data_IF_219744139066
#
_entry.id   IF_219744139066
#
_cell.length_a   1.000
_cell.length_b   1.000
_cell.length_c   1.000
_cell.angle_alpha   90.00
_cell.angle_beta   90.00
_cell.angle_gamma   90.00
#
_symmetry.space_group_name_H-M   'P 1'
#
loop_
_entity.id
_entity.type
_entity.pdbx_description
1 polymer ?
#
# COMPACT_ATOMS: atom_id res chain seq x y z
N UNK A 1 -8.01 18.58 43.77
CA UNK A 1 -6.49 17.89 43.27
C UNK A 1 -6.71 16.89 42.27
N UNK A 2 -7.69 16.51 41.28
CA UNK A 2 -7.80 15.85 40.88
C UNK A 2 -7.38 16.52 39.33
N UNK A 3 -7.38 18.07 38.72
CA UNK A 3 -7.15 18.33 37.72
C UNK A 3 -5.74 18.17 37.31
N UNK A 4 -4.61 18.24 38.68
CA UNK A 4 -3.44 18.50 38.38
C UNK A 4 -2.27 17.62 38.08
N UNK A 5 -3.15 16.54 38.60
CA UNK A 5 -2.87 15.08 38.78
C UNK A 5 -2.87 14.46 36.95
N UNK A 6 -4.19 14.58 36.75
CA UNK A 6 -4.31 14.57 35.43
C UNK A 6 -4.14 14.76 34.42
N UNK A 7 -3.67 16.05 34.26
CA UNK A 7 -2.65 16.93 33.68
C UNK A 7 -1.37 16.74 33.16
N UNK A 8 -0.52 16.47 34.22
CA UNK A 8 0.48 15.72 34.51
C UNK A 8 0.60 14.30 33.84
N UNK A 9 -0.10 13.15 34.17
CA UNK A 9 -0.48 12.02 33.46
C UNK A 9 -0.33 12.23 32.44
N UNK A 10 -1.28 12.86 31.49
CA UNK A 10 -1.26 13.00 30.15
C UNK A 10 0.23 13.59 29.76
N UNK A 11 0.70 14.53 30.16
CA UNK A 11 1.75 15.49 29.54
C UNK A 11 2.92 14.08 29.89
N UNK A 12 2.92 13.45 30.79
CA UNK A 12 3.67 12.30 30.80
C UNK A 12 3.79 11.23 29.51
N UNK A 13 2.43 10.80 29.37
CA UNK A 13 1.97 9.55 27.90
C UNK A 13 2.20 10.58 26.77
N UNK A 14 2.24 11.37 26.64
CA UNK A 14 2.41 12.42 25.22
C UNK A 14 4.07 12.36 25.23
N UNK A 15 4.66 13.05 26.43
CA UNK A 15 6.33 12.45 25.70
C UNK A 15 6.71 11.54 25.59
N UNK A 16 6.26 10.32 26.20
CA UNK A 16 6.57 8.63 25.92
C UNK A 16 6.19 8.80 24.54
N UNK A 17 4.43 9.37 23.97
CA UNK A 17 4.52 8.67 22.74
C UNK A 17 5.98 9.59 21.54
N UNK A 18 6.18 10.70 21.80
CA UNK A 18 6.39 11.32 21.15
C UNK A 18 8.42 11.53 20.82
N UNK A 19 8.54 10.33 22.02
CA UNK A 19 10.01 9.50 22.09
C UNK A 19 9.97 8.36 21.26
N UNK A 20 9.03 7.44 20.49
CA UNK A 20 8.32 6.16 20.24
C UNK A 20 8.23 6.84 19.09
N UNK A 21 7.61 8.12 18.49
CA UNK A 21 7.21 8.33 17.28
C UNK A 21 8.93 9.08 16.54
N UNK A 22 9.36 9.45 17.37
CA UNK A 22 10.89 9.79 17.21
C UNK A 22 12.00 9.22 16.83
N UNK A 23 11.74 8.05 17.49
CA UNK A 23 12.36 6.86 17.54
C UNK A 23 12.08 5.75 15.91
N UNK A 24 10.71 5.89 16.22
CA UNK A 24 10.13 5.21 15.08
C UNK A 24 10.52 5.90 13.48
N UNK A 25 10.51 7.05 13.27
CA UNK A 25 11.12 7.99 11.99
C UNK A 25 12.41 7.83 11.81
N UNK A 26 13.06 7.77 12.87
CA UNK A 26 14.88 6.87 12.48
C UNK A 26 14.58 6.03 12.48
N UNK A 27 13.99 4.71 12.57
CA UNK A 27 14.20 3.08 11.91
C UNK A 27 13.79 3.11 10.79
N UNK A 28 12.74 4.07 10.18
CA UNK A 28 12.16 4.19 9.23
C UNK A 28 13.05 4.43 8.06
N UNK A 29 13.54 5.90 8.81
CA UNK A 29 14.77 6.04 7.51
C UNK A 29 16.08 5.32 6.97
N UNK A 30 16.31 4.68 8.43
CA UNK A 30 17.46 3.56 7.66
C UNK A 30 16.71 2.33 6.98
N UNK A 31 15.75 1.95 7.21
CA UNK A 31 14.39 0.92 6.49
C UNK A 31 14.55 1.49 4.79
N UNK A 32 13.86 2.64 4.84
CA UNK A 32 13.80 2.98 3.65
C UNK A 32 15.26 3.33 2.77
N UNK A 33 16.36 3.81 3.19
CA UNK A 33 17.94 3.86 2.58
C UNK A 33 18.17 2.56 1.70
N UNK A 34 17.68 1.54 3.02
CA UNK A 34 17.86 -0.01 2.02
C UNK A 34 17.08 -0.53 1.41
N UNK A 35 15.58 -0.04 1.25
CA UNK A 35 14.19 -0.22 0.47
C UNK A 35 15.10 0.34 -0.95
N UNK A 36 15.52 1.87 -0.91
CA UNK A 36 15.61 2.52 -1.86
C UNK A 36 16.61 1.96 -2.76
N UNK A 37 18.13 1.32 -2.26
CA UNK A 37 18.83 0.79 -2.95
C UNK A 37 18.54 -0.49 -3.39
N UNK A 38 18.05 -1.04 -3.01
CA UNK A 38 17.50 -2.72 -3.58
C UNK A 38 16.52 -2.84 -4.50
N UNK A 39 15.61 -1.37 -4.25
CA UNK A 39 14.62 -0.93 -5.55
C UNK A 39 15.07 -1.06 -6.68
N UNK A 40 16.09 -0.50 -6.72
CA UNK A 40 17.39 -0.29 -7.90
C UNK A 40 17.28 -0.96 -8.80
N UNK A 41 17.96 -2.33 -8.24
CA UNK A 41 18.20 -3.59 -8.66
C UNK A 41 16.79 -4.27 -9.25
N UNK A 42 15.69 -4.43 -8.46
CA UNK A 42 14.53 -4.77 -8.68
C UNK A 42 13.72 -4.24 -9.89
N UNK A 43 14.22 -3.03 -10.57
CA UNK A 43 13.37 -2.46 -11.61
C UNK A 43 13.62 -2.98 -12.55
N UNK A 44 14.40 -3.83 -12.67
CA UNK A 44 14.58 -4.50 -14.05
C UNK A 44 13.45 -5.72 -14.36
N UNK A 45 13.26 -6.55 -13.03
CA UNK A 45 11.89 -7.50 -12.85
C UNK A 45 10.74 -7.10 -13.68
N UNK A 46 10.39 -5.71 -13.14
CA UNK A 46 9.32 -5.01 -13.81
C UNK A 46 9.33 -4.57 -15.09
N UNK A 47 10.37 -3.99 -15.56
CA UNK A 47 10.50 -3.60 -16.95
C UNK A 47 10.59 -4.41 -17.94
N UNK A 48 11.56 -5.58 -17.77
CA UNK A 48 11.70 -6.57 -18.97
C UNK A 48 10.21 -7.47 -19.06
N UNK A 49 9.50 -8.15 -18.36
CA UNK A 49 8.11 -8.53 -18.49
C UNK A 49 7.85 -7.65 -19.35
N UNK A 50 7.28 -6.56 -18.66
CA UNK A 50 6.04 -5.19 -19.78
C UNK A 50 6.51 -5.28 -20.67
N UNK A 51 8.01 -5.03 -21.37
CA UNK A 51 8.40 -4.83 -22.19
C UNK A 51 8.06 -6.07 -23.70
N UNK A 52 8.29 -7.09 -23.17
CA UNK A 52 7.52 -8.22 -23.56
C UNK A 52 5.95 -8.18 -24.10
N UNK A 53 5.62 -7.77 -22.99
CA UNK A 53 3.77 -7.48 -23.29
C UNK A 53 3.46 -6.31 -24.08
N UNK A 54 4.25 -5.50 -24.22
CA UNK A 54 4.46 -4.10 -24.92
C UNK A 54 4.46 -4.50 -26.50
N UNK A 55 5.39 -5.37 -26.46
CA UNK A 55 6.28 -6.49 -27.91
C UNK A 55 5.11 -7.06 -28.61
N UNK A 56 4.42 -8.02 -27.91
CA UNK A 56 3.35 -9.15 -28.09
C UNK A 56 2.40 -8.31 -28.06
N UNK A 57 2.38 -6.90 -28.03
CA UNK A 57 0.70 -6.44 -28.21
C UNK A 57 -0.44 -6.98 -27.28
N UNK A 58 0.27 -7.32 -25.71
CA UNK A 58 -0.72 -7.84 -25.08
C UNK A 58 -1.32 -6.52 -24.41
N UNK A 59 -0.13 -5.60 -24.29
CA UNK A 59 -0.80 -4.17 -23.82
C UNK A 59 -0.33 -2.92 -24.68
N UNK A 60 -1.42 -2.33 -25.18
CA UNK A 60 -1.15 -0.97 -25.94
C UNK A 60 -0.10 -0.08 -25.30
N UNK A 61 1.29 0.50 -25.83
CA UNK A 61 2.14 1.44 -25.40
C UNK A 61 1.35 2.64 -24.92
N UNK A 62 1.42 2.63 -23.37
CA UNK A 62 1.05 3.74 -22.30
C UNK A 62 2.53 4.52 -22.42
N UNK A 63 3.21 4.69 -23.08
CA UNK A 63 4.87 5.39 -22.74
C UNK A 63 4.90 7.07 -23.34
N UNK A 64 4.86 7.67 -22.47
CA UNK A 64 4.90 9.02 -22.66
C UNK A 64 4.07 10.48 -23.44
N UNK A 65 2.87 10.11 -22.43
CA UNK A 65 1.86 11.31 -22.85
C UNK A 65 2.51 12.57 -21.67
N UNK A 66 3.30 12.63 -21.62
CA UNK A 66 4.48 13.94 -21.26
C UNK A 66 5.39 15.19 -22.40
N UNK A 67 4.57 14.59 -23.53
CA UNK A 67 5.23 15.39 -24.90
C UNK A 67 4.22 15.61 -25.78
N UNK A 68 2.89 15.89 -25.47
CA UNK A 68 2.75 16.64 -26.64
C UNK A 68 1.23 17.38 -25.87
N UNK A 69 1.30 18.78 -26.68
CA UNK A 69 0.54 20.00 -25.80
C UNK A 69 -1.20 20.18 -25.98
N UNK A 70 -1.85 20.68 -24.84
CA UNK A 70 -2.89 21.36 -25.40
C UNK A 70 -4.30 20.65 -26.06
N UNK A 71 -5.08 20.41 -25.89
CA UNK A 71 -6.18 20.30 -26.78
C UNK A 71 -7.33 18.91 -27.27
N UNK A 72 -8.01 18.44 -26.51
CA UNK A 72 -9.25 18.11 -27.03
C UNK A 72 -9.85 16.70 -26.27
N UNK A 73 -11.16 17.42 -25.69
CA UNK A 73 -11.85 16.12 -24.92
C UNK A 73 -12.60 15.79 -25.90
N UNK A 74 -12.36 14.05 -26.03
CA UNK A 74 -13.55 13.30 -26.22
C UNK A 74 -13.28 11.73 -25.97
N UNK A 75 -14.11 11.51 -25.70
CA UNK A 75 -14.26 10.10 -24.51
C UNK A 75 -14.02 8.93 -26.12
N UNK A 76 -13.02 8.21 -25.46
CA UNK A 76 -12.15 6.82 -26.25
C UNK A 76 -13.23 5.59 -25.73
N UNK A 77 -14.04 5.28 -26.30
CA UNK A 77 -15.31 4.01 -26.30
C UNK A 77 -14.22 2.99 -26.79
N UNK A 78 -14.01 1.93 -26.20
CA UNK A 78 -13.18 0.75 -27.03
C UNK A 78 -14.10 0.13 -28.00
N UNK A 79 -13.22 0.30 -29.17
CA UNK A 79 -13.69 -0.30 -30.83
C UNK A 79 -14.15 -1.67 -30.40
N UNK A 80 -15.43 -1.56 -31.38
CA UNK A 80 -16.42 -2.51 -30.95
C UNK A 80 -15.63 -4.11 -31.80
N UNK A 81 -15.55 -4.66 -31.06
CA UNK A 81 -15.44 -6.21 -31.18
C UNK A 81 -16.90 -6.68 -31.52
N UNK A 82 -17.18 -7.64 -31.90
CA UNK A 82 -18.30 -8.16 -32.42
C UNK A 82 -18.81 -8.86 -30.93
N UNK A 83 -19.90 -8.51 -30.97
CA UNK A 83 -21.05 -9.42 -29.73
C UNK A 83 -21.33 -10.85 -30.13
N UNK A 84 -20.29 -11.55 -29.93
CA UNK A 84 -20.33 -13.10 -29.88
C UNK A 84 -20.04 -13.58 -28.79
N UNK A 85 -20.67 -14.10 -27.44
CA UNK A 85 -20.73 -15.01 -26.80
C UNK A 85 -18.89 -15.31 -26.04
N UNK A 86 -18.65 -13.35 -25.50
CA UNK A 86 -17.51 -13.38 -24.67
C UNK A 86 -17.89 -13.92 -23.29
N UNK A 87 -17.19 -15.21 -23.03
CA UNK A 87 -16.58 -15.56 -21.76
C UNK A 87 -16.39 -14.76 -20.65
N UNK A 88 -16.99 -14.15 -20.18
CA UNK A 88 -16.46 -13.12 -18.98
C UNK A 88 -15.21 -13.29 -18.69
N UNK A 89 -14.16 -12.19 -18.65
CA UNK A 89 -12.79 -12.46 -18.74
C UNK A 89 -12.67 -12.68 -16.85
N UNK A 90 -12.16 -13.76 -16.48
CA UNK A 90 -11.70 -13.97 -14.98
C UNK A 90 -10.54 -13.34 -14.65
N UNK A 91 -10.94 -12.17 -13.78
CA UNK A 91 -9.59 -11.35 -13.36
C UNK A 91 -8.96 -11.54 -11.77
N UNK A 92 -8.16 -11.57 -11.82
CA UNK A 92 -7.58 -11.82 -10.04
C UNK A 92 -7.11 -10.30 -9.49
N UNK A 93 -8.15 -10.31 -8.61
CA UNK A 93 -6.86 -8.71 -8.24
C UNK A 93 -6.34 -8.88 -6.77
N UNK A 94 -4.70 -8.76 -7.34
CA UNK A 94 -3.73 -8.96 -6.25
C UNK A 94 -3.44 -7.57 -5.04
N UNK A 95 -3.96 -7.41 -4.21
CA UNK A 95 -3.54 -6.01 -3.40
C UNK A 95 -2.22 -6.51 -2.48
N UNK A 96 -1.26 -5.25 -2.80
CA UNK A 96 0.10 -5.54 -2.63
C UNK A 96 0.43 -4.50 -1.25
N UNK A 97 -0.14 -5.01 -0.09
CA UNK A 97 0.11 -4.62 1.30
C UNK A 97 1.26 -4.97 2.06
N UNK A 98 1.75 -4.28 3.37
CA UNK A 98 2.53 -4.94 4.69
C UNK A 98 1.43 -5.24 5.72
N UNK A 99 2.11 -5.93 6.68
CA UNK A 99 1.42 -6.09 8.03
C UNK A 99 0.94 -5.57 9.06
N UNK A 100 2.30 -4.29 8.96
CA UNK A 100 2.76 -3.04 9.63
C UNK A 100 1.94 -1.92 9.33
N UNK A 101 1.16 -1.35 10.25
CA UNK A 101 0.46 -0.32 9.96
C UNK A 101 1.15 1.14 10.05
N UNK A 102 0.91 2.19 10.57
CA UNK A 102 1.18 3.54 10.90
C UNK A 102 2.21 4.23 9.64
N UNK A 103 1.69 4.10 7.95
CA UNK A 103 2.46 4.54 7.05
C UNK A 103 1.41 5.27 6.27
N UNK A 104 0.55 6.24 7.34
CA UNK A 104 -0.54 7.16 6.41
C UNK A 104 -1.72 6.12 5.68
N UNK A 105 -1.83 7.02 4.36
CA UNK A 105 -2.41 6.28 3.50
C UNK A 105 -2.11 5.05 2.58
N UNK A 106 -0.59 4.96 2.33
CA UNK A 106 -0.44 3.60 1.77
C UNK A 106 -1.40 2.57 1.90
N UNK A 107 -1.59 1.66 2.43
CA UNK A 107 -2.84 0.67 2.21
C UNK A 107 -4.14 0.65 1.94
N UNK A 108 -4.64 2.07 2.61
CA UNK A 108 -6.23 2.83 2.01
C UNK A 108 -6.22 2.91 0.76
N UNK A 109 -5.26 3.72 0.08
CA UNK A 109 -5.36 3.61 -1.30
C UNK A 109 -5.42 2.46 -1.90
N UNK A 110 -4.75 1.99 -2.16
CA UNK A 110 -4.73 0.28 -2.79
C UNK A 110 -6.18 0.08 -2.35
N UNK A 111 -7.06 -1.02 -1.23
CA UNK A 111 -7.82 -0.89 -0.98
C UNK A 111 -8.91 -0.37 -1.61
N UNK A 112 -8.77 1.33 -1.78
CA UNK A 112 -9.94 2.19 -1.70
C UNK A 112 -10.02 2.13 -3.91
N UNK A 113 -8.80 1.78 -4.48
CA UNK A 113 -8.66 1.84 -5.92
C UNK A 113 -9.69 0.29 -6.19
N UNK A 114 -9.33 -0.66 -5.28
CA UNK A 114 -9.45 -2.24 -5.52
C UNK A 114 -11.36 -2.42 -5.75
N UNK A 115 -11.66 -1.63 -4.57
CA UNK A 115 -13.36 -1.46 -4.22
C UNK A 115 -13.64 -0.80 -5.22
N UNK A 116 -13.47 0.46 -5.83
CA UNK A 116 -13.62 1.49 -7.02
C UNK A 116 -14.02 0.48 -8.29
N UNK A 117 -12.82 -0.31 -8.65
CA UNK A 117 -12.56 -0.99 -9.71
C UNK A 117 -13.76 -2.20 -9.73
N UNK A 118 -13.65 -3.16 -8.58
CA UNK A 118 -14.93 -4.20 -8.34
C UNK A 118 -16.59 -3.73 -8.65
N UNK A 119 -16.78 -2.34 -7.75
CA UNK A 119 -18.04 -1.51 -7.72
C UNK A 119 -18.69 -1.33 -9.44
N UNK A 120 -17.16 -0.52 -10.08
CA UNK A 120 -17.29 -0.82 -11.71
C UNK A 120 -17.56 -1.59 -12.35
N UNK A 121 -17.33 -2.70 -12.06
CA UNK A 121 -17.17 -4.01 -12.47
C UNK A 121 -18.19 -4.80 -11.59
N UNK A 122 -19.49 -4.39 -10.81
CA UNK A 122 -19.87 -5.20 -10.33
C UNK A 122 -20.83 -6.48 -10.85
N UNK A 123 -21.22 -6.16 -12.41
CA UNK A 123 -22.02 -7.31 -13.23
C UNK A 123 -20.55 -8.69 -13.59
N UNK A 124 -19.76 -8.35 -12.69
CA UNK A 124 -18.80 -9.66 -13.31
C UNK A 124 -18.10 -10.12 -12.01
N UNK A 125 -18.18 -9.22 -10.66
CA UNK A 125 -18.14 -9.80 -9.68
C UNK A 125 -18.31 -11.47 -9.05
N UNK A 126 -18.86 -12.42 -9.64
CA UNK A 126 -18.68 -13.51 -9.19
C UNK A 126 -17.38 -14.28 -9.73
N UNK A 127 -17.00 -13.78 -11.13
CA UNK A 127 -15.96 -14.67 -11.64
C UNK A 127 -14.57 -13.63 -11.53
N UNK A 128 -14.52 -12.51 -10.15
CA UNK A 128 -13.45 -11.62 -9.62
C UNK A 128 -13.13 -12.51 -8.45
N UNK A 129 -11.76 -12.91 -8.22
CA UNK A 129 -11.37 -13.11 -6.83
C UNK A 129 -10.33 -12.11 -6.48
N UNK A 130 -10.18 -11.93 -5.60
CA UNK A 130 -8.93 -11.03 -4.62
C UNK A 130 -7.95 -11.98 -3.96
N UNK A 131 -6.56 -11.37 -4.06
CA UNK A 131 -5.58 -11.83 -3.71
C UNK A 131 -4.71 -10.73 -2.39
N UNK A 132 -4.68 -11.27 -0.87
CA UNK A 132 -4.13 -10.12 -0.02
C UNK A 132 -3.23 -10.44 0.02
N UNK A 133 -1.97 -9.61 -0.33
CA UNK A 133 -0.93 -9.49 -0.03
C UNK A 133 -0.41 -8.55 1.49
N UNK A 134 -0.34 -9.27 2.26
CA UNK A 134 -0.07 -8.61 3.81
C UNK A 134 -1.12 -8.86 4.58
N UNK A 135 -1.50 -8.69 5.83
CA UNK A 135 -2.67 -8.53 6.78
C UNK A 135 -3.13 -7.52 6.50
N UNK A 136 -3.01 -5.92 6.19
CA UNK A 136 -3.90 -5.10 6.23
C UNK A 136 -4.19 -5.37 4.88
N UNK A 137 -4.18 -5.94 3.33
CA UNK A 137 -5.27 -5.91 2.40
C UNK A 137 -6.46 -6.80 2.81
N UNK A 138 -5.76 -7.70 3.25
CA UNK A 138 -7.17 -8.62 3.78
C UNK A 138 -8.36 -7.87 4.99
N UNK A 139 -7.68 -7.23 5.83
CA UNK A 139 -8.34 -6.57 6.94
C UNK A 139 -9.23 -5.38 6.77
N UNK A 140 -8.99 -4.67 5.02
CA UNK A 140 -9.92 -3.45 4.72
C UNK A 140 -10.53 -3.88 3.81
N UNK A 141 -10.36 -5.48 3.16
CA UNK A 141 -11.47 -5.50 1.99
C UNK A 141 -12.10 -6.58 2.49
N UNK A 142 -12.28 -7.62 3.80
CA UNK A 142 -12.76 -8.78 4.19
C UNK A 142 -13.85 -7.94 4.88
N UNK A 143 -14.70 -6.70 4.92
CA UNK A 143 -15.87 -6.53 5.53
C UNK A 143 -17.40 -6.66 4.27
N UNK A 144 -16.39 -6.46 3.11
CA UNK A 144 -17.51 -5.67 1.76
C UNK A 144 -17.13 -7.21 0.57
N UNK A 145 -15.53 -7.42 0.85
CA UNK A 145 -15.84 -8.72 0.06
C UNK A 145 -14.51 -10.04 0.62
N UNK A 146 -15.45 -10.50 1.45
CA UNK A 146 -14.63 -11.47 2.47
C UNK A 146 -14.55 -12.92 1.33
N UNK A 147 -16.26 -12.85 0.87
CA UNK A 147 -16.05 -14.51 -0.34
C UNK A 147 -15.65 -14.02 -1.50
N UNK A 148 -14.67 -12.68 -1.95
CA UNK A 148 -14.07 -12.74 -3.22
C UNK A 148 -12.86 -13.57 -2.74
N UNK A 149 -12.15 -13.21 -1.74
CA UNK A 149 -10.74 -13.59 -1.54
C UNK A 149 -10.62 -15.17 -1.11
N UNK A 150 -9.38 -15.33 -2.43
CA UNK A 150 -8.84 -16.89 -2.54
C UNK A 150 -8.04 -16.94 -1.85
N UNK A 151 -6.85 -16.04 -1.71
CA UNK A 151 -5.42 -16.48 -1.16
C UNK A 151 -5.20 -15.05 -0.26
N UNK A 152 -4.43 -15.53 0.93
CA UNK A 152 -4.18 -14.11 2.24
C UNK A 152 -2.56 -15.19 2.01
N UNK A 153 -1.96 -14.40 2.12
CA UNK A 153 -0.36 -14.36 2.67
C UNK A 153 0.09 -13.32 3.77
N UNK A 154 0.83 -13.64 4.62
CA UNK A 154 1.18 -12.81 5.76
C UNK A 154 2.26 -12.90 5.80
N UNK A 155 3.17 -12.16 7.06
CA UNK A 155 4.40 -12.18 7.16
C UNK A 155 5.17 -11.07 6.29
N UNK A 156 4.61 -10.29 5.53
CA UNK A 156 5.35 -9.26 4.59
C UNK A 156 5.78 -7.95 4.86
N UNK A 157 6.79 -7.52 4.81
CA UNK A 157 6.98 -6.03 5.06
C UNK A 157 7.32 -5.99 6.48
N UNK A 158 7.58 -7.34 7.20
CA UNK A 158 8.53 -7.16 8.49
C UNK A 158 9.73 -6.95 8.24
N UNK A 159 10.44 -7.94 7.08
CA UNK A 159 12.12 -7.64 7.19
C UNK A 159 11.53 -7.21 5.21
N UNK A 160 13.02 -6.99 4.62
CA UNK A 160 12.97 -6.31 3.16
C UNK A 160 12.28 -7.35 2.27
N UNK A 161 11.58 -7.03 1.32
CA UNK A 161 10.84 -8.86 0.64
C UNK A 161 12.07 -9.12 0.04
N UNK A 162 12.10 -10.68 -0.26
CA UNK A 162 12.92 -11.06 -1.15
C UNK A 162 12.19 -12.08 -2.36
N UNK A 163 12.69 -12.40 -3.07
CA UNK A 163 12.42 -13.11 -4.11
C UNK A 163 11.46 -14.18 -3.60
N UNK A 164 11.90 -15.45 -3.21
CA UNK A 164 11.53 -15.73 -2.48
C UNK A 164 9.85 -15.52 -1.85
N UNK A 165 10.31 -14.42 -1.05
CA UNK A 165 8.17 -14.05 -0.74
C UNK A 165 7.41 -13.77 -1.85
N UNK A 166 8.00 -13.14 -2.95
CA UNK A 166 7.23 -13.10 -4.36
C UNK A 166 6.43 -14.69 -4.90
N UNK A 167 7.74 -15.62 -5.24
CA UNK A 167 7.44 -16.61 -5.55
C UNK A 167 6.56 -18.01 -4.47
N UNK A 168 6.78 -17.78 -3.39
CA UNK A 168 5.57 -18.44 -2.91
C UNK A 168 4.36 -17.52 -2.79
N UNK A 169 3.80 -16.16 -2.95
CA UNK A 169 3.00 -15.60 -3.36
C UNK A 169 2.16 -16.06 -4.33
N UNK A 170 3.27 -16.00 -5.57
CA UNK A 170 2.63 -16.62 -6.99
C UNK A 170 2.49 -18.84 -6.88
N UNK A 171 3.15 -18.78 -6.32
CA UNK A 171 2.54 -20.85 -6.13
C UNK A 171 1.43 -20.81 -5.76
N UNK A 172 1.42 -19.57 -4.27
CA UNK A 172 -0.22 -19.79 -3.57
C UNK A 172 -1.41 -19.75 -4.36
N UNK A 173 -1.19 -18.51 -5.79
CA UNK A 173 -2.05 -17.92 -6.63
C UNK A 173 -2.35 -19.47 -7.34
N UNK A 174 -1.06 -20.19 -8.09
CA UNK A 174 -1.15 -21.26 -8.97
C UNK A 174 -2.01 -22.29 -8.03
N UNK A 175 -1.44 -23.03 -7.22
CA UNK A 175 -1.84 -23.71 -5.90
C UNK A 175 -3.51 -23.46 -5.62
N UNK A 176 -3.93 -22.01 -5.91
CA UNK A 176 -5.48 -21.90 -5.77
C UNK A 176 -6.32 -23.04 -6.94
N UNK A 177 -5.68 -23.60 -8.07
CA UNK A 177 -6.43 -24.34 -8.92
C UNK A 177 -7.77 -22.92 -9.30
N UNK A 178 -7.49 -21.63 -9.14
CA UNK A 178 -8.29 -21.02 -9.62
C UNK A 178 -7.78 -20.48 -11.59
N UNK A 179 -8.38 -20.80 -12.07
CA UNK A 179 -8.02 -20.43 -13.78
C UNK A 179 -8.66 -18.61 -13.81
N UNK A 180 -7.51 -17.99 -14.22
CA UNK A 180 -7.44 -16.62 -14.68
C UNK A 180 -6.95 -16.25 -15.84
N UNK A 181 -7.74 -15.20 -16.53
CA UNK A 181 -6.99 -14.94 -17.62
C UNK A 181 -6.12 -13.46 -17.83
N UNK A 182 -6.31 -12.53 -16.56
CA UNK A 182 -5.49 -11.56 -16.25
C UNK A 182 -5.40 -11.40 -14.81
N UNK A 183 -4.39 -11.38 -13.85
CA UNK A 183 -4.29 -10.62 -12.81
C UNK A 183 -3.51 -9.48 -12.60
N UNK A 184 -4.15 -8.19 -12.10
CA UNK A 184 -4.22 -7.17 -12.25
C UNK A 184 -3.39 -7.15 -10.31
N UNK A 185 -2.17 -6.37 -10.13
CA UNK A 185 -1.22 -6.25 -9.24
C UNK A 185 -1.50 -4.70 -9.28
N UNK A 186 -2.53 -4.19 -7.74
CA UNK A 186 -2.20 -3.19 -7.24
C UNK A 186 -1.08 -3.01 -6.43
N UNK A 187 -0.58 -2.05 -7.00
CA UNK A 187 0.77 -1.06 -5.50
C UNK A 187 0.88 0.10 -5.31
N UNK A 188 1.53 0.75 -4.84
CA UNK A 188 2.53 1.92 -4.62
C UNK A 188 3.42 2.23 -5.51
N UNK A 189 3.33 2.37 -6.54
CA UNK A 189 4.95 3.35 -7.35
C UNK A 189 5.25 4.05 -6.76
N UNK A 190 7.03 4.30 -6.14
CA UNK A 190 7.61 5.25 -5.79
C UNK A 190 8.02 5.97 -6.58
N UNK A 191 8.11 6.99 -6.32
CA UNK A 191 8.94 8.00 -7.30
C UNK A 191 9.66 9.10 -6.33
N UNK A 192 9.22 9.61 -5.20
CA UNK A 192 10.32 10.25 -4.21
C UNK A 192 9.87 9.95 -3.00
N UNK A 193 10.64 10.48 -1.75
CA UNK A 193 10.24 10.19 -0.45
C UNK A 193 8.94 10.89 -0.26
N UNK A 194 8.55 11.49 -1.06
CA UNK A 194 7.19 12.19 -0.08
C UNK A 194 6.00 11.64 -1.22
N UNK A 195 6.10 11.28 -2.95
CA UNK A 195 5.54 11.35 -3.99
C UNK A 195 5.46 9.88 -3.89
N UNK A 196 4.72 8.87 -3.86
CA UNK A 196 4.23 7.58 -4.32
C UNK A 196 2.53 7.92 -5.02
N UNK A 197 2.57 6.99 -6.02
CA UNK A 197 0.97 7.02 -6.62
C UNK A 197 0.67 5.27 -6.61
N UNK A 198 -0.79 4.91 -6.22
CA UNK A 198 -1.56 3.53 -6.49
C UNK A 198 -1.43 3.56 -7.57
N UNK A 199 -0.50 2.04 -8.27
CA UNK A 199 -0.62 1.77 -10.25
C UNK A 199 -1.31 0.35 -10.14
N UNK A 200 -1.51 -0.15 -11.62
CA UNK A 200 -1.60 -1.47 -11.57
C UNK A 200 -0.71 -1.66 -12.67
N UNK A 201 -0.37 -3.17 -12.13
CA UNK A 201 0.28 -4.17 -13.37
C UNK A 201 -0.60 -4.82 -14.05
N UNK A 202 -0.77 -4.86 -14.96
CA UNK A 202 -1.28 -6.47 -15.46
C UNK A 202 -0.21 -7.56 -15.34
N UNK A 203 -0.32 -8.57 -15.41
CA UNK A 203 0.01 -10.18 -15.70
C UNK A 203 -1.19 -11.21 -16.37
N UNK A 204 -0.45 -11.79 -17.09
CA UNK A 204 -1.12 -12.09 -18.19
C UNK A 204 -1.25 -13.78 -17.98
N UNK A 205 -2.25 -14.85 -18.42
CA UNK A 205 -2.15 -16.05 -18.21
C UNK A 205 -1.58 -16.18 -19.57
N UNK A 206 -1.32 -17.90 -19.59
CA UNK A 206 -0.61 -18.67 -20.46
C UNK A 206 -1.53 -18.70 -21.99
N UNK A 207 -2.66 -18.95 -21.47
CA UNK A 207 -3.42 -18.30 -22.86
C UNK A 207 -3.75 -17.24 -23.22
N UNK A 208 -3.53 -16.18 -22.33
CA UNK A 208 -3.59 -15.29 -23.29
C UNK A 208 -2.55 -14.07 -23.97
N UNK A 209 -1.21 -15.18 -23.66
CA UNK A 209 0.05 -15.02 -23.97
C UNK A 209 0.12 -15.59 -24.91
N UNK A 210 -0.62 -16.91 -25.79
CA UNK A 210 -0.76 -17.47 -26.96
C UNK A 210 -1.37 -16.80 -27.63
N UNK A 211 -2.26 -16.19 -27.07
CA UNK A 211 -3.22 -15.41 -28.33
C UNK A 211 -3.42 -14.19 -28.52
N UNK A 212 -1.99 -13.92 -28.21
CA UNK A 212 -1.36 -12.31 -28.33
C UNK A 212 -1.11 -12.24 -30.16
N UNK A 213 -1.44 -11.12 -30.54
CA UNK A 213 -1.24 -11.07 -31.97
C UNK A 213 0.25 -11.07 -32.79
N UNK A 214 1.28 -10.81 -32.14
CA UNK A 214 2.68 -10.83 -32.18
C UNK A 214 3.54 -11.79 -31.62
N UNK A 215 2.76 -12.58 -31.20
CA UNK A 215 3.08 -13.83 -30.46
C UNK A 215 4.02 -15.03 -31.54
N UNK A 216 3.48 -14.57 -32.60
CA UNK A 216 4.04 -15.25 -34.15
C UNK A 216 5.71 -14.92 -34.46
N UNK A 217 6.04 -14.17 -34.25
CA UNK A 217 7.43 -13.37 -34.09
C UNK A 217 8.39 -14.04 -33.50
N UNK A 218 7.91 -14.54 -32.62
CA UNK A 218 8.76 -15.27 -31.91
C UNK A 218 8.88 -16.68 -32.10
N UNK A 219 10.61 -17.08 -32.53
CA UNK A 219 10.85 -18.34 -32.96
C UNK A 219 11.05 -19.43 -32.06
N UNK A 220 10.81 -20.80 -32.05
CA UNK A 220 10.87 -21.77 -30.92
C UNK A 220 10.39 -21.78 -29.71
N UNK A 221 9.09 -21.29 -28.68
CA UNK A 221 8.64 -21.31 -28.17
C UNK A 221 7.81 -22.99 -28.20
N UNK A 222 8.86 -23.76 -27.35
CA UNK A 222 7.81 -24.79 -26.92
C UNK A 222 6.72 -24.33 -25.89
N UNK A 223 5.78 -24.95 -25.27
CA UNK A 223 4.40 -25.04 -24.93
C UNK A 223 4.61 -25.00 -22.94
N UNK A 224 5.90 -25.92 -22.71
CA UNK A 224 6.45 -26.22 -21.31
C UNK A 224 7.18 -24.94 -21.33
N UNK A 225 7.45 -24.24 -21.74
CA UNK A 225 8.43 -22.90 -21.67
C UNK A 225 7.72 -21.57 -21.68
N UNK A 226 6.77 -22.02 -22.37
CA UNK A 226 5.79 -20.75 -21.77
C UNK A 226 4.94 -20.94 -20.46
N UNK A 227 4.55 -22.10 -20.71
CA UNK A 227 3.80 -21.76 -18.69
C UNK A 227 5.37 -21.48 -17.76
N UNK A 228 6.07 -21.86 -18.15
CA UNK A 228 7.52 -22.04 -17.19
C UNK A 228 7.57 -19.94 -17.04
N UNK A 229 7.45 -19.34 -18.20
CA UNK A 229 7.48 -17.78 -18.31
C UNK A 229 6.53 -17.08 -17.91
N UNK A 230 5.45 -18.08 -17.72
CA UNK A 230 3.73 -16.86 -17.51
C UNK A 230 4.21 -17.06 -15.93
N UNK A 231 4.44 -17.97 -15.19
CA UNK A 231 4.53 -18.47 -14.07
C UNK A 231 5.70 -17.77 -13.85
N UNK A 232 6.92 -17.46 -13.74
CA UNK A 232 8.14 -16.65 -13.34
C UNK A 232 7.59 -15.45 -13.63
N UNK A 233 7.11 -14.78 -14.78
CA UNK A 233 6.63 -13.16 -15.05
C UNK A 233 5.69 -12.83 -13.95
N UNK A 234 4.99 -13.49 -13.25
CA UNK A 234 3.86 -13.24 -12.49
C UNK A 234 5.02 -13.03 -11.04
N UNK A 235 5.68 -13.88 -11.01
CA UNK A 235 7.01 -13.80 -9.73
C UNK A 235 7.80 -12.71 -9.64
N UNK A 236 8.19 -12.68 -11.09
CA UNK A 236 8.73 -11.14 -11.58
C UNK A 236 8.13 -9.84 -10.98
N UNK A 237 6.61 -9.63 -11.56
CA UNK A 237 6.48 -8.50 -11.56
C UNK A 237 5.49 -8.47 -9.98
N UNK A 238 5.52 -9.56 -9.20
CA UNK A 238 5.19 -9.32 -8.09
C UNK A 238 6.49 -8.72 -6.98
N UNK A 239 7.51 -9.46 -7.19
CA UNK A 239 9.00 -9.01 -6.40
C UNK A 239 8.89 -7.66 -6.98
N UNK A 240 8.51 -7.59 -8.45
CA UNK A 240 8.86 -5.86 -8.48
C UNK A 240 8.14 -5.27 -7.67
N UNK A 241 6.38 -5.31 -7.37
CA UNK A 241 5.65 -4.69 -6.93
C UNK A 241 5.65 -4.78 -5.22
N UNK A 242 6.62 -5.20 -4.78
CA UNK A 242 6.65 -5.47 -3.23
C UNK A 242 7.62 -4.50 -2.76
N UNK A 243 8.64 -4.60 -3.71
CA UNK A 243 10.04 -3.92 -4.12
C UNK A 243 9.52 -2.68 -3.30
N UNK A 244 8.99 -2.16 -4.99
CA UNK A 244 8.27 -0.46 -5.06
C UNK A 244 6.98 -0.29 -3.65
N UNK A 245 6.01 -1.19 -3.04
CA UNK A 245 5.21 -0.58 -2.25
C UNK A 245 6.36 -0.83 -0.89
N UNK A 246 7.32 -1.73 -0.81
CA UNK A 246 8.05 -1.52 0.72
C UNK A 246 8.94 0.39 0.33
N UNK A 247 9.62 0.13 -0.66
CA UNK A 247 10.36 1.65 -0.34
C UNK A 247 8.86 2.98 0.11
N UNK A 248 7.87 2.91 -0.87
CA UNK A 248 6.69 3.84 -0.05
C UNK A 248 6.43 3.49 1.00
N UNK A 249 6.13 2.72 1.35
CA UNK A 249 5.49 2.36 2.62
C UNK A 249 6.77 2.57 3.87
N UNK A 250 7.58 2.32 3.83
CA UNK A 250 8.71 3.47 4.66
C UNK A 250 8.81 4.61 4.85
N UNK A 251 9.13 5.25 3.43
CA UNK A 251 9.07 6.56 2.75
C UNK A 251 7.64 7.36 3.61
N UNK A 252 6.46 6.52 3.66
CA UNK A 252 5.36 7.80 4.12
C UNK A 252 5.42 7.19 5.12
N UNK A 253 5.72 6.14 6.45
CA UNK A 253 6.05 5.56 7.81
C UNK A 253 6.74 7.06 8.46
N UNK A 254 7.76 7.07 7.78
CA UNK A 254 8.66 8.00 8.01
C UNK A 254 8.22 9.35 8.11
N UNK A 255 7.33 10.14 7.33
CA UNK A 255 6.69 11.17 6.82
C UNK A 255 5.55 11.05 8.53
N UNK A 256 4.58 10.19 8.25
CA UNK A 256 3.59 10.25 9.30
C UNK A 256 4.39 9.88 10.84
N UNK A 257 5.26 9.71 11.03
CA UNK A 257 6.13 9.23 12.50
C UNK A 257 6.52 11.19 12.40
N UNK A 258 7.11 11.90 11.86
CA UNK A 258 7.22 12.95 11.77
C UNK A 258 6.20 13.86 11.79
N UNK A 259 5.16 13.59 11.32
CA UNK A 259 4.02 14.49 11.59
C UNK A 259 3.23 14.10 12.77
N UNK A 260 3.60 13.04 13.37
CA UNK A 260 2.93 12.69 14.91
C UNK A 260 3.94 13.32 15.80
N UNK A 261 5.20 13.10 15.85
CA UNK A 261 6.33 13.92 16.55
C UNK A 261 5.86 15.56 16.37
N UNK A 262 5.80 16.21 15.92
CA UNK A 262 5.52 17.62 15.29
C UNK A 262 3.99 17.71 16.54
N UNK A 263 2.70 16.97 15.79
CA UNK A 263 1.60 17.08 16.38
C UNK A 263 1.52 16.80 18.11
N UNK A 264 2.66 15.95 18.60
CA UNK A 264 2.79 15.83 19.72
C UNK A 264 3.59 16.55 20.67
N UNK A 265 4.32 17.16 19.94
CA UNK A 265 5.48 18.67 20.39
C UNK A 265 4.29 19.99 21.04
N UNK A 266 3.49 19.96 19.87
CA UNK A 266 2.25 21.23 19.64
C UNK A 266 1.52 20.94 21.26
N UNK A 267 1.11 19.76 21.63
CA UNK A 267 0.28 19.04 22.28
C UNK A 267 0.91 19.21 23.88
N UNK A 268 2.32 18.98 23.77
CA UNK A 268 2.96 19.18 25.17
C UNK A 268 3.22 20.35 25.61
N UNK A 269 3.39 21.63 24.24
CA UNK A 269 3.62 22.69 24.51
C UNK A 269 2.34 23.60 25.59
N UNK A 270 0.92 22.91 24.64
CA UNK A 270 -0.11 23.46 25.28
C UNK A 270 -0.80 23.29 26.85
N UNK A 271 -0.22 21.35 27.04
CA UNK A 271 -0.24 21.07 28.27
C UNK A 271 0.42 21.55 29.55
N UNK A 272 1.92 21.74 28.60
CA UNK A 272 2.96 22.48 29.74
C UNK A 272 2.28 24.08 30.42
N UNK A 273 1.38 24.52 29.31
CA UNK A 273 0.65 26.10 30.18
C UNK A 273 -0.44 25.55 30.77
N UNK A 274 -1.16 24.74 30.31
CA UNK A 274 -2.39 24.50 31.15
C UNK A 274 -2.02 23.80 32.73
N UNK A 275 -0.66 23.31 32.72
CA UNK A 275 -0.13 22.75 34.03
C UNK A 275 0.15 23.49 34.92
N UNK A 276 1.25 24.72 34.30
CA UNK A 276 1.53 25.76 35.00
C UNK A 276 0.52 26.41 35.66
N UNK A 277 -0.57 26.88 34.44
CA UNK A 277 -1.50 27.66 35.37
C UNK A 277 -2.47 26.60 36.66
N UNK A 278 -2.56 25.60 36.39
CA UNK A 278 -3.35 24.91 37.07
C UNK A 278 -2.65 24.61 38.45
N UNK A 279 -1.42 24.57 38.50
CA UNK A 279 -0.63 24.71 39.34
C UNK A 279 -0.54 25.72 40.30
N UNK A 280 -0.42 27.15 39.53
CA UNK A 280 -0.35 28.22 40.13
C UNK A 280 -2.01 28.31 40.82
N UNK A 281 -2.61 27.92 40.49
CA UNK A 281 -4.58 27.85 40.48
C UNK A 281 -4.18 27.18 42.26
N UNK A 282 -3.90 26.41 42.33
CA UNK A 282 -3.84 25.31 43.58
C UNK A 282 -3.33 26.05 44.41
N UNK A 283 -2.00 26.31 44.31
CA UNK A 283 -0.68 27.07 45.51
C UNK A 283 -1.57 28.03 46.06
N UNK A 284 -2.30 29.19 44.82
CA UNK A 284 -2.62 30.14 45.43
C UNK A 284 -4.16 29.63 46.78
N UNK A 285 -4.98 29.10 45.99
CA UNK A 285 -6.23 28.49 47.24
C UNK A 285 -5.44 27.90 48.14
N UNK A 286 -4.70 26.95 47.57
CA UNK A 286 -3.77 26.42 49.52
C UNK A 286 -3.81 27.16 49.99
N UNK A 287 -3.32 28.54 49.93
CA UNK A 287 -2.05 29.65 50.66
C UNK A 287 -3.48 30.50 51.38
N UNK A 288 -4.42 30.84 50.45
CA UNK A 288 -5.46 31.46 50.63
C UNK A 288 -6.51 30.64 51.82
N UNK A 289 -6.43 29.20 51.79
CA UNK A 289 -7.34 28.59 52.65
C UNK A 289 -6.95 28.23 53.90
N UNK A 290 -5.06 28.56 53.65
CA UNK A 290 -4.36 28.48 55.41
C UNK A 290 -4.62 29.72 55.95
N UNK A 291 -4.75 31.38 55.22
CA UNK A 291 -4.98 32.41 55.69
C UNK A 291 -6.16 32.59 56.36
N UNK A 292 -6.84 32.04 55.66
CA UNK A 292 -8.72 32.05 55.86
C UNK A 292 -8.68 31.27 57.38
N UNK A 293 -8.14 30.31 57.67
CA UNK A 293 -7.94 29.41 58.76
C UNK A 293 -7.12 29.98 59.68
N UNK A 294 -6.45 30.61 59.98
CA UNK A 294 -5.52 31.26 60.37
C UNK A 294 -5.88 32.92 61.17
N UNK A 295 -6.90 33.43 60.06
CA UNK A 295 -7.73 34.34 60.55
C UNK A 295 -9.27 33.95 61.21
N UNK A 296 -9.42 32.92 61.15
CA UNK A 296 -10.98 32.06 62.32
C UNK A 296 -10.41 32.35 63.09
N UNK A 297 -9.28 31.81 63.81
CA UNK A 297 -8.52 31.44 65.22
C UNK A 297 -8.37 33.07 65.83
N UNK A 298 -8.91 34.27 65.10
CA UNK A 298 -8.42 35.18 66.07
C UNK A 298 -9.91 36.04 66.28
#
# INVERSE_FOLDING_TARGET
MVQLKQVSMRLKSIHNIQKITKTMKMVSASKFTKAERELQSARAFGYGPRKFYVSSQLQKEALDKDKKKEGEQEPAQPPDVKKEDVKKARIIYVAVTSDRGLCGGVHSGIARMIRRTLAERSADAPHHKIVCIGDKSRSLLRLAYGEYILVSVKQIGRTSPIFKDASTVATAITQSGYAYDTAEIYYNQYFTPVKYVTTIVPAFSKKNIELAPKMTSFDDIEEDQLESYAEWTLAALLYYALKQGAASEQSSRMSAMDNATKNANEMIRKLSLLYNRTRQAVITRELIEIISGAAALK
#
